data_IF_994428755967
#
_entry.id   IF_994428755967
#
_cell.length_a   1.000
_cell.length_b   1.000
_cell.length_c   1.000
_cell.angle_alpha   90.00
_cell.angle_beta   90.00
_cell.angle_gamma   90.00
#
_symmetry.space_group_name_H-M   'P 1'
#
loop_
_entity.id
_entity.type
_entity.pdbx_description
1 polymer ?
#
# COMPACT_ATOMS: atom_id res chain seq x y z
N UNK A 1 0.53 -5.53 -7.19
CA UNK A 1 1.56 -6.30 -7.61
C UNK A 1 2.24 -6.61 -8.61
N UNK A 2 3.17 -6.73 -9.55
CA UNK A 2 3.44 -7.37 -10.10
C UNK A 2 4.44 -8.69 -9.84
N UNK A 3 4.66 -10.03 -10.03
CA UNK A 3 5.06 -10.62 -10.06
C UNK A 3 6.48 -10.71 -9.60
N UNK A 4 7.84 -9.37 -10.17
CA UNK A 4 8.62 -9.21 -9.90
C UNK A 4 9.00 -7.70 -9.36
N UNK A 5 7.93 -7.38 -9.33
CA UNK A 5 7.96 -5.89 -8.61
C UNK A 5 8.12 -6.02 -7.16
N UNK A 6 9.44 -5.26 -6.81
CA UNK A 6 9.12 -5.05 -5.38
C UNK A 6 8.61 -4.26 -4.85
N UNK A 7 8.37 -4.03 -3.25
CA UNK A 7 7.36 -3.36 -2.46
C UNK A 7 7.79 -2.06 -2.64
N UNK A 8 8.93 -1.28 -2.62
CA UNK A 8 8.85 0.00 -2.98
C UNK A 8 8.78 0.49 -4.06
N UNK A 9 8.82 -0.32 -5.29
CA UNK A 9 8.59 0.29 -6.40
C UNK A 9 6.95 -0.07 -7.05
N UNK A 10 6.18 -0.90 -6.20
CA UNK A 10 4.82 -1.16 -6.12
C UNK A 10 4.23 0.36 -5.43
N UNK A 11 4.61 0.60 -4.33
CA UNK A 11 4.12 1.51 -3.69
C UNK A 11 4.19 2.92 -4.16
N UNK A 12 5.47 3.27 -4.75
CA UNK A 12 5.68 4.20 -5.32
C UNK A 12 5.59 4.50 -6.86
N UNK A 13 5.06 3.47 -7.82
CA UNK A 13 3.99 3.49 -8.86
C UNK A 13 2.35 3.97 -8.39
N UNK A 14 2.25 3.47 -6.90
CA UNK A 14 0.89 4.01 -6.74
C UNK A 14 0.46 5.13 -6.13
N UNK A 15 1.98 5.73 -5.70
CA UNK A 15 2.02 7.00 -5.59
C UNK A 15 1.84 7.80 -6.49
N UNK A 16 2.65 7.54 -7.83
CA UNK A 16 2.80 8.18 -8.59
C UNK A 16 1.24 8.69 -9.70
N UNK A 17 1.18 7.45 -9.63
CA UNK A 17 -1.16 7.13 -10.05
C UNK A 17 -1.81 8.10 -9.87
N UNK A 18 -1.81 8.16 -8.01
CA UNK A 18 -2.28 8.58 -7.43
C UNK A 18 -2.22 10.42 -7.98
N UNK A 19 -0.85 10.87 -7.92
CA UNK A 19 -0.33 12.33 -8.38
C UNK A 19 -1.16 12.60 -9.56
N UNK A 20 -0.59 11.91 -10.25
CA UNK A 20 -1.26 12.08 -12.13
C UNK A 20 -2.79 11.96 -12.01
N UNK A 21 -3.89 11.45 -11.52
CA UNK A 21 -4.97 11.72 -11.23
C UNK A 21 -5.59 12.89 -10.47
N UNK A 22 -4.69 13.46 -9.34
CA UNK A 22 -4.71 14.57 -8.73
C UNK A 22 -4.17 16.18 -9.43
N UNK A 23 -3.52 15.56 -10.05
CA UNK A 23 -2.98 16.56 -11.11
C UNK A 23 -4.46 16.60 -12.29
N UNK A 24 -5.27 15.73 -13.00
CA UNK A 24 -6.16 15.78 -13.92
C UNK A 24 -7.42 16.44 -12.92
N UNK A 25 -7.16 16.21 -12.03
CA UNK A 25 -8.92 17.45 -11.29
C UNK A 25 -9.71 16.32 -10.10
N UNK A 26 -9.03 14.90 -10.52
CA UNK A 26 -9.77 14.27 -9.47
C UNK A 26 -9.19 14.62 -8.01
N UNK A 27 -10.08 14.08 -7.48
CA UNK A 27 -10.35 14.04 -5.64
C UNK A 27 -9.92 12.59 -5.24
N UNK A 28 -8.52 12.51 -5.00
CA UNK A 28 -7.77 11.17 -4.58
C UNK A 28 -7.17 11.03 -3.09
N UNK A 29 -8.17 10.38 -2.09
CA UNK A 29 -7.77 10.97 -0.61
C UNK A 29 -6.63 9.78 -0.55
N UNK A 30 -5.74 10.23 0.46
CA UNK A 30 -4.78 9.12 1.02
C UNK A 30 -5.33 7.82 1.96
N UNK A 31 -6.38 7.63 2.65
CA UNK A 31 -7.07 6.63 3.01
C UNK A 31 -7.38 5.58 1.02
N UNK A 32 -8.33 6.31 0.76
CA UNK A 32 -8.66 5.86 -0.81
C UNK A 32 -7.11 4.98 -1.58
N UNK A 33 -5.88 5.47 -0.98
CA UNK A 33 -4.86 5.54 -2.06
C UNK A 33 -4.30 4.28 -1.17
N UNK A 34 -3.94 4.10 0.07
CA UNK A 34 -3.63 3.11 1.17
C UNK A 34 -4.34 1.93 1.00
N UNK A 35 -5.86 1.76 1.13
CA UNK A 35 -7.01 0.61 0.93
C UNK A 35 -6.49 0.09 -0.76
N UNK A 36 -6.49 1.16 -1.75
CA UNK A 36 -5.89 0.44 -2.79
C UNK A 36 -4.42 -0.06 -3.28
N UNK A 37 -3.41 0.78 -2.23
CA UNK A 37 -2.17 -0.44 -1.81
C UNK A 37 -2.72 -2.33 -1.75
N UNK A 38 -3.32 -1.99 -0.30
CA UNK A 38 -3.16 -3.14 -0.14
C UNK A 38 -4.48 -4.23 -0.33
N UNK A 39 -4.78 -4.00 -1.65
CA UNK A 39 -5.94 -4.79 -2.20
C UNK A 39 -5.21 -5.16 -3.30
N UNK A 40 -4.35 -4.70 -3.87
CA UNK A 40 -3.58 -5.02 -4.72
C UNK A 40 -2.26 -5.61 -4.40
N UNK A 41 -2.17 -6.53 -2.64
CA UNK A 41 -1.06 -6.94 -2.46
C UNK A 41 -1.49 -8.88 -3.18
N UNK A 42 -0.51 -9.04 -3.30
CA UNK A 42 -0.36 -10.93 -3.57
C UNK A 42 -1.00 -11.47 -2.26
N UNK A 43 -1.87 -12.47 -2.71
CA UNK A 43 -2.33 -13.42 -1.47
C UNK A 43 -1.68 -13.68 0.23
N UNK A 44 0.09 -13.50 -0.24
CA UNK A 44 0.83 -13.92 0.70
C UNK A 44 0.80 -12.63 2.03
N UNK A 45 0.52 -11.58 1.56
CA UNK A 45 0.09 -10.54 2.56
C UNK A 45 -1.36 -10.47 3.07
N UNK A 46 -2.14 -11.09 2.52
CA UNK A 46 -3.65 -11.25 3.18
C UNK A 46 -3.76 -11.19 4.87
N UNK A 47 -2.87 -12.28 5.60
CA UNK A 47 -2.95 -11.57 6.94
C UNK A 47 -2.29 -10.50 7.88
N UNK A 48 -1.49 -10.02 6.81
CA UNK A 48 -0.89 -8.59 7.00
C UNK A 48 -1.74 -7.63 6.86
N UNK A 49 -2.46 -7.66 5.70
CA UNK A 49 -3.51 -6.44 5.44
C UNK A 49 -4.73 -6.62 6.24
N UNK A 50 -5.20 -8.06 6.87
CA UNK A 50 -6.23 -8.09 7.93
C UNK A 50 -6.01 -7.55 9.08
N UNK A 51 -4.56 -7.42 9.48
CA UNK A 51 -4.31 -6.68 11.01
C UNK A 51 -3.66 -5.18 10.52
N UNK A 52 -3.21 -5.19 9.49
CA UNK A 52 -3.17 -3.21 9.41
C UNK A 52 -5.05 -2.72 8.95
N UNK A 53 -5.51 -2.98 8.87
CA UNK A 53 -7.87 -2.94 8.59
C UNK A 53 -8.26 -3.00 9.81
N UNK A 54 -7.64 -4.13 10.90
CA UNK A 54 -8.33 -4.11 11.69
C UNK A 54 -8.31 -3.33 12.97
N UNK A 55 -6.72 -2.89 12.88
CA UNK A 55 -5.91 -2.54 13.98
C UNK A 55 -5.95 -0.96 13.81
N UNK A 56 -5.66 -0.53 12.66
CA UNK A 56 -5.29 0.74 12.51
C UNK A 56 -6.86 1.74 12.40
N UNK A 57 -6.78 2.81 13.27
CA UNK A 57 -7.46 4.27 13.47
C UNK A 57 -7.59 5.23 12.04
N UNK A 58 -8.25 5.96 11.54
CA UNK A 58 -8.12 6.02 10.56
C UNK A 58 -6.62 7.27 10.62
N UNK A 59 -6.14 7.55 11.46
CA UNK A 59 -5.10 8.60 11.55
C UNK A 59 -3.34 7.54 10.99
N UNK A 60 -4.01 6.25 10.98
CA UNK A 60 -3.09 5.19 10.56
C UNK A 60 -2.68 4.94 9.41
N UNK A 61 -3.83 5.10 8.68
CA UNK A 61 -4.04 4.54 7.33
C UNK A 61 -3.47 5.21 6.54
N UNK A 62 -2.00 5.94 6.52
CA UNK A 62 -1.04 7.12 5.36
C UNK A 62 -0.03 5.95 5.04
N UNK A 63 0.60 6.45 3.91
CA UNK A 63 1.60 5.57 3.34
C UNK A 63 2.87 5.33 3.81
N UNK A 64 3.05 6.48 4.49
CA UNK A 64 4.12 7.02 5.33
C UNK A 64 4.13 5.53 6.68
N UNK A 65 2.83 5.38 7.48
CA UNK A 65 2.23 4.37 8.55
C UNK A 65 2.53 2.97 8.05
N UNK A 66 2.11 2.56 6.58
CA UNK A 66 2.12 1.84 6.26
C UNK A 66 3.35 0.50 5.84
N UNK A 67 4.04 1.79 4.82
CA UNK A 67 5.15 1.23 4.34
C UNK A 67 5.67 0.25 4.98
N UNK A 68 6.40 1.19 6.28
CA UNK A 68 7.25 -0.08 7.31
C UNK A 68 6.74 -1.12 7.75
N UNK A 69 5.36 -1.37 7.63
CA UNK A 69 4.94 -2.83 7.49
C UNK A 69 5.09 -3.56 6.62
N UNK A 70 5.02 -2.91 5.27
CA UNK A 70 4.79 -3.70 3.99
C UNK A 70 6.09 -4.41 3.99
N UNK A 71 6.99 -3.88 3.96
CA UNK A 71 8.74 -4.23 3.80
C UNK A 71 8.95 -4.97 4.42
N UNK A 72 8.74 -4.70 6.13
CA UNK A 72 9.32 -6.13 6.40
C UNK A 72 8.78 -7.19 7.05
N UNK A 73 7.11 -7.49 5.95
CA UNK A 73 7.23 -8.90 5.49
C UNK A 73 7.47 -8.95 4.08
N UNK A 74 7.78 -7.97 3.43
CA UNK A 74 8.27 -8.76 2.23
C UNK A 74 9.95 -9.43 2.68
N UNK A 75 10.71 -8.61 3.45
CA UNK A 75 11.61 -9.26 4.11
C UNK A 75 11.87 -10.98 4.30
N UNK A 76 10.66 -10.58 5.20
CA UNK A 76 10.13 -11.98 5.50
C UNK A 76 9.72 -13.56 4.50
N UNK A 77 9.35 -13.11 3.69
CA UNK A 77 9.13 -13.87 2.52
C UNK A 77 9.86 -14.05 1.30
N UNK A 78 10.88 -13.50 1.21
CA UNK A 78 12.12 -13.19 0.39
C UNK A 78 13.40 -14.03 1.22
N UNK A 79 12.68 -14.84 2.05
CA UNK A 79 13.65 -15.72 2.80
C UNK A 79 13.46 -17.34 2.42
#
# INVERSE_FOLDING_TARGET
MLPEEDMVRYVGRAQQLSADLQASGAEVKELELVQSILAGLPKEYETLVQMIVDFATDGDMTVLKVMPKLLNAEQRFAR
#
